data_IF_703191261059
#
_entry.id   IF_703191261059
#
_cell.length_a   1.000
_cell.length_b   1.000
_cell.length_c   1.000
_cell.angle_alpha   90.00
_cell.angle_beta   90.00
_cell.angle_gamma   90.00
#
_symmetry.space_group_name_H-M   'P 1'
#
loop_
_entity.id
_entity.type
_entity.pdbx_description
1 polymer ?
#
# COMPACT_ATOMS: atom_id res chain seq x y z
N UNK A 1 28.67 2.72 1.50
CA UNK A 1 28.97 3.05 0.35
C UNK A 1 29.97 4.25 0.42
N UNK A 2 30.60 4.23 -1.04
CA UNK A 2 31.03 5.10 -1.09
C UNK A 2 29.90 6.37 -1.68
N UNK A 3 30.57 7.77 -2.20
CA UNK A 3 29.58 8.69 -2.98
C UNK A 3 29.05 8.39 -4.20
N UNK A 4 30.08 7.43 -4.37
CA UNK A 4 29.68 6.59 -6.19
C UNK A 4 28.65 6.36 -6.33
N UNK A 5 28.42 5.34 -5.18
CA UNK A 5 27.04 4.58 -5.24
C UNK A 5 25.66 4.83 -4.89
N UNK A 6 25.67 6.39 -4.36
CA UNK A 6 24.14 6.68 -4.28
C UNK A 6 23.34 6.77 -5.44
N UNK A 7 24.13 7.29 -6.34
CA UNK A 7 23.29 7.72 -8.02
C UNK A 7 23.03 6.82 -8.49
N UNK A 8 22.97 5.51 -8.80
CA UNK A 8 22.36 4.16 -9.60
C UNK A 8 21.28 4.48 -8.37
N UNK A 9 20.87 3.70 -7.10
CA UNK A 9 19.92 4.26 -5.91
C UNK A 9 19.01 5.20 -6.76
N UNK A 10 19.94 6.61 -6.49
CA UNK A 10 18.61 7.29 -6.91
C UNK A 10 18.06 7.49 -8.08
N UNK A 11 18.67 6.72 -9.21
CA UNK A 11 18.24 6.57 -10.22
C UNK A 11 17.05 5.26 -10.45
N UNK A 12 17.44 4.45 -9.94
CA UNK A 12 16.43 3.12 -9.56
C UNK A 12 15.28 3.71 -8.74
N UNK A 13 15.27 4.70 -7.62
CA UNK A 13 14.01 5.29 -7.09
C UNK A 13 13.61 5.82 -8.29
N UNK A 14 13.67 6.91 -8.65
CA UNK A 14 13.25 8.01 -9.39
C UNK A 14 12.66 6.56 -10.62
N UNK A 15 12.96 6.30 -10.98
CA UNK A 15 12.39 4.92 -12.59
C UNK A 15 11.57 4.30 -12.18
N UNK A 16 11.47 3.46 -10.65
CA UNK A 16 10.13 2.94 -10.16
C UNK A 16 9.76 3.32 -9.67
N UNK A 17 9.57 5.19 -8.97
CA UNK A 17 8.41 5.99 -9.03
C UNK A 17 7.43 6.22 -10.00
N UNK A 18 8.35 6.35 -11.16
CA UNK A 18 7.55 6.90 -12.87
C UNK A 18 6.89 5.78 -12.85
N UNK A 19 7.55 4.82 -12.58
CA UNK A 19 7.21 3.53 -13.66
C UNK A 19 5.70 2.47 -12.80
N UNK A 20 5.69 2.84 -11.50
CA UNK A 20 4.64 2.09 -10.75
C UNK A 20 3.91 3.04 -10.47
N UNK A 21 4.06 3.95 -9.98
CA UNK A 21 3.13 5.17 -9.06
C UNK A 21 2.14 5.43 -9.92
N UNK A 22 2.01 5.88 -11.40
CA UNK A 22 0.62 6.86 -12.18
C UNK A 22 -0.37 5.33 -12.81
N UNK A 23 0.22 4.21 -12.49
CA UNK A 23 -0.62 3.22 -12.71
C UNK A 23 -1.33 1.88 -12.18
N UNK A 24 -0.64 2.22 -11.19
CA UNK A 24 -1.57 1.43 -9.95
C UNK A 24 -3.02 1.70 -9.53
N UNK A 25 -3.63 2.71 -10.39
CA UNK A 25 -5.03 3.15 -10.12
C UNK A 25 -5.57 3.35 -11.27
N UNK A 26 -5.02 2.32 -12.46
CA UNK A 26 -5.76 2.50 -14.13
C UNK A 26 -6.75 1.38 -14.09
N UNK A 27 -7.03 0.37 -12.87
CA UNK A 27 -7.86 -0.43 -13.14
C UNK A 27 -8.49 -1.10 -11.88
N UNK A 28 -10.01 -1.45 -11.73
CA UNK A 28 -10.50 -1.81 -10.77
C UNK A 28 -9.86 -2.86 -9.98
N UNK A 29 -10.05 -2.89 -8.69
CA UNK A 29 -9.62 -3.84 -7.82
C UNK A 29 -10.38 -5.06 -8.42
N UNK A 30 -10.22 -6.34 -8.51
CA UNK A 30 -10.40 -7.52 -9.26
C UNK A 30 -9.85 -8.93 -8.20
N UNK A 31 -8.73 -8.84 -7.47
CA UNK A 31 -8.52 -9.93 -6.95
C UNK A 31 -9.12 -10.03 -5.65
N UNK A 32 -9.41 -11.22 -5.21
CA UNK A 32 -10.32 -11.68 -4.12
C UNK A 32 -9.79 -11.02 -3.00
N UNK A 33 -8.69 -11.20 -2.43
CA UNK A 33 -7.60 -10.19 -1.66
C UNK A 33 -7.65 -8.78 -1.86
N UNK A 34 -7.53 -8.50 -2.79
CA UNK A 34 -7.39 -6.77 -3.06
C UNK A 34 -8.60 -6.11 -3.15
N UNK A 35 -9.62 -7.01 -3.44
CA UNK A 35 -11.24 -6.47 -2.75
C UNK A 35 -11.13 -6.37 -1.03
N UNK A 36 -11.01 -7.46 -0.71
CA UNK A 36 -11.18 -7.89 0.93
C UNK A 36 -10.52 -6.77 1.88
N UNK A 37 -9.36 -6.60 1.18
CA UNK A 37 -8.03 -5.54 2.30
C UNK A 37 -8.86 -4.59 2.09
N UNK A 38 -8.87 -3.98 0.41
CA UNK A 38 -9.70 -2.53 0.48
C UNK A 38 -10.76 -2.50 1.52
N UNK A 39 -12.07 -3.04 1.22
CA UNK A 39 -13.39 -3.02 1.78
C UNK A 39 -12.99 -2.62 3.15
N UNK A 40 -12.05 -3.87 4.30
CA UNK A 40 -11.79 -3.86 5.57
C UNK A 40 -10.92 -2.17 5.45
N UNK A 41 -10.47 -1.92 4.94
CA UNK A 41 -9.67 -0.53 5.29
C UNK A 41 -10.43 0.59 5.24
N UNK A 42 -11.22 0.61 4.28
CA UNK A 42 -12.52 1.38 3.83
C UNK A 42 -13.65 1.22 4.98
N UNK A 43 -13.96 0.06 6.07
CA UNK A 43 -14.63 -0.27 6.78
C UNK A 43 -14.03 0.33 8.37
N UNK A 44 -12.56 0.24 8.68
CA UNK A 44 -12.03 0.96 9.24
C UNK A 44 -12.15 2.46 9.49
N UNK A 45 -12.31 3.00 8.26
CA UNK A 45 -12.43 4.55 8.44
C UNK A 45 -13.89 4.98 9.10
N UNK A 46 -14.65 4.11 8.11
CA UNK A 46 -16.51 4.30 8.25
C UNK A 46 -16.70 4.29 9.65
N UNK A 47 -16.10 2.91 10.56
CA UNK A 47 -16.29 2.43 12.13
C UNK A 47 -15.73 3.38 12.97
N UNK A 48 -14.78 3.62 12.61
CA UNK A 48 -13.34 4.51 13.28
C UNK A 48 -12.84 3.17 14.22
N UNK A 49 -13.15 1.89 14.08
CA UNK A 49 -12.52 1.13 14.52
C UNK A 49 -11.36 0.31 13.77
N UNK A 50 -10.11 0.59 14.47
CA UNK A 50 -8.64 0.57 13.76
C UNK A 50 -8.53 -1.23 14.50
N UNK A 51 -8.65 -1.22 15.51
CA UNK A 51 -8.50 -2.23 16.34
C UNK A 51 -8.60 -3.67 16.07
N UNK A 52 -10.17 -3.67 15.03
CA UNK A 52 -10.75 -5.41 14.70
C UNK A 52 -10.60 -4.77 12.95
N UNK A 53 -10.14 -5.88 12.48
CA UNK A 53 -10.40 -6.04 10.69
C UNK A 53 -11.82 -6.37 10.69
N UNK A 54 -12.40 -6.18 9.76
CA UNK A 54 -13.47 -6.38 9.19
C UNK A 54 -14.19 -6.77 8.04
N UNK A 55 -14.84 -7.69 7.46
CA UNK A 55 -15.00 -7.27 5.70
C UNK A 55 -16.57 -7.80 6.23
N UNK A 56 -16.96 -6.92 5.19
CA UNK A 56 -18.74 -6.56 5.64
C UNK A 56 -19.30 -6.41 6.71
N UNK A 57 -18.59 -5.94 7.59
CA UNK A 57 -18.43 -5.79 8.95
C UNK A 57 -18.84 -6.68 9.87
N UNK A 58 -18.64 -7.67 9.32
CA UNK A 58 -18.00 -8.85 10.39
C UNK A 58 -16.77 -9.40 10.59
N UNK A 59 -16.29 -9.64 11.60
CA UNK A 59 -15.18 -9.41 12.15
C UNK A 59 -14.38 -11.07 11.25
N UNK A 60 -13.14 -10.31 10.91
CA UNK A 60 -12.23 -11.09 9.91
C UNK A 60 -10.76 -11.10 10.61
N UNK A 61 -10.67 -12.59 11.82
CA UNK A 61 -9.47 -12.80 12.40
C UNK A 61 -8.09 -13.63 11.74
N UNK A 62 -8.28 -13.41 10.21
CA UNK A 62 -6.86 -14.09 9.44
C UNK A 62 -5.70 -13.49 9.13
N UNK A 63 -5.80 -12.15 9.58
CA UNK A 63 -4.69 -11.39 8.93
C UNK A 63 -4.56 -10.07 10.27
N UNK A 64 -3.08 -9.65 11.07
CA UNK A 64 -3.01 -8.91 11.32
C UNK A 64 -3.16 -7.45 10.75
N UNK A 65 -3.89 -6.27 11.64
CA UNK A 65 -4.06 -5.06 11.24
C UNK A 65 -2.84 -3.81 10.82
N UNK A 66 -1.51 -4.40 10.87
CA UNK A 66 -0.99 -3.16 10.20
C UNK A 66 -0.77 -2.89 8.87
N UNK A 67 -1.24 -4.01 7.49
CA UNK A 67 -1.38 -3.63 6.32
C UNK A 67 -2.48 -2.42 6.00
N UNK A 68 -3.39 -3.25 6.63
CA UNK A 68 -5.00 -2.38 6.31
C UNK A 68 -4.84 -1.12 7.57
N UNK A 69 -4.06 -0.40 8.53
CA UNK A 69 -3.97 0.64 8.38
C UNK A 69 -3.22 1.62 7.61
N UNK A 70 -2.42 0.99 6.75
CA UNK A 70 -1.33 1.50 5.73
C UNK A 70 -2.45 2.30 4.64
N UNK A 71 -2.89 1.27 4.33
CA UNK A 71 -4.36 1.24 3.07
C UNK A 71 -5.52 2.02 3.87
N UNK A 72 -6.15 2.14 5.35
CA UNK A 72 -7.01 3.26 5.56
C UNK A 72 -6.17 4.91 5.81
N UNK A 73 -4.91 4.98 5.68
CA UNK A 73 -4.28 5.90 5.82
C UNK A 73 -4.04 6.92 4.78
N UNK A 74 -3.79 5.61 3.68
CA UNK A 74 -3.71 6.17 2.21
C UNK A 74 -5.57 6.79 1.60
N UNK A 75 -6.03 6.00 2.21
CA UNK A 75 -7.42 6.33 1.75
C UNK A 75 -7.90 7.43 2.15
N UNK A 76 -7.44 7.94 3.34
CA UNK A 76 -7.81 8.84 4.12
C UNK A 76 -7.51 10.33 3.54
N UNK A 77 -5.73 10.01 2.96
CA UNK A 77 -5.26 10.89 2.44
C UNK A 77 -5.63 11.63 1.10
N UNK A 78 -5.83 10.20 -0.04
CA UNK A 78 -6.07 10.21 -1.72
C UNK A 78 -7.75 9.89 -1.54
N UNK A 79 -8.14 9.57 -1.15
CA UNK A 79 -10.00 8.97 -1.26
C UNK A 79 -9.93 7.34 -1.23
N UNK A 80 -11.34 7.17 -1.26
CA UNK A 80 -10.93 5.31 -1.36
C UNK A 80 -11.62 5.10 -2.68
N UNK A 81 -10.44 4.86 -3.04
CA UNK A 81 -10.27 4.45 -4.85
C UNK A 81 -9.14 3.24 -5.10
N UNK A 82 -9.07 2.63 -6.18
CA UNK A 82 -7.89 1.32 -6.68
C UNK A 82 -6.68 2.20 -6.19
N UNK A 83 -6.39 3.37 -6.94
CA UNK A 83 -4.92 3.98 -6.48
C UNK A 83 -4.99 3.69 -4.78
N UNK A 84 -6.02 4.23 -4.17
CA UNK A 84 -5.17 4.50 -2.99
C UNK A 84 -4.82 3.54 -1.98
N UNK A 85 -5.80 2.11 -2.37
CA UNK A 85 -5.90 0.70 -2.04
C UNK A 85 -4.51 0.46 -1.96
N UNK A 86 -3.58 0.30 -3.57
CA UNK A 86 -2.29 0.29 -4.02
C UNK A 86 -1.36 0.73 -3.80
N UNK A 87 -1.21 2.14 -3.12
CA UNK A 87 -0.35 2.69 -2.97
C UNK A 87 0.56 2.32 -1.68
N UNK A 88 0.25 2.09 -0.96
CA UNK A 88 1.30 1.08 0.24
C UNK A 88 1.93 0.43 -0.08
N UNK A 89 1.45 -0.62 -0.94
CA UNK A 89 2.33 -1.69 -1.93
C UNK A 89 3.04 -1.30 -3.02
N UNK A 90 2.89 -0.40 -3.85
CA UNK A 90 3.96 0.39 -4.44
C UNK A 90 4.89 0.98 -3.73
N UNK A 91 4.84 1.47 -2.83
CA UNK A 91 5.59 2.09 -2.08
C UNK A 91 6.44 1.04 -1.25
N UNK A 92 6.18 0.09 -0.93
CA UNK A 92 6.87 -0.89 -0.34
C UNK A 92 7.73 -1.75 -1.07
N UNK A 93 7.05 -1.90 -2.33
CA UNK A 93 7.83 -2.90 -3.59
C UNK A 93 8.84 -1.60 -3.77
N UNK A 94 9.12 -0.51 -3.72
CA UNK A 94 9.87 0.35 -4.30
C UNK A 94 11.29 0.24 -3.46
N UNK A 95 10.50 0.52 -1.99
CA UNK A 95 11.52 0.47 -0.88
C UNK A 95 12.22 -0.35 -0.22
N UNK A 96 11.61 -1.68 -0.08
CA UNK A 96 12.55 -2.76 0.21
C UNK A 96 13.62 -3.46 -0.35
N UNK A 97 13.62 -3.40 -1.73
CA UNK A 97 15.04 -3.64 -2.23
C UNK A 97 15.91 -3.06 -2.32
N UNK A 98 15.29 -1.11 -2.37
CA UNK A 98 16.57 -0.41 -2.03
C UNK A 98 17.01 -0.56 -0.17
N UNK A 99 16.07 -1.08 0.79
CA UNK A 99 16.48 -1.57 1.99
C UNK A 99 17.60 -2.82 1.86
N UNK A 100 17.52 -3.63 1.30
CA UNK A 100 17.90 -5.26 1.19
C UNK A 100 19.28 -4.98 0.69
N UNK A 101 19.23 -4.49 -0.20
CA UNK A 101 20.74 -4.12 -0.96
C UNK A 101 21.30 -3.40 -0.45
N UNK A 102 20.89 -2.03 0.76
CA UNK A 102 21.62 -1.52 1.62
C UNK A 102 22.61 -2.09 3.04
N UNK A 103 21.76 -3.43 3.30
CA UNK A 103 22.41 -3.82 4.27
C UNK A 103 23.94 -4.59 3.86
#
# INVERSE_FOLDING_TARGET
>A
MSKSDIKPFLFFLFYAMVLVIPFIGSYNLFDWDEINFAESSREMLVSSNFFQVMVNFEPFHEKPPLYFWLQALSMNYFGVSSFAARLPNAVLSILVPFLLFKI
#
